data_IF_913367447010
#
_entry.id   IF_913367447010
#
_cell.length_a   1.000
_cell.length_b   1.000
_cell.length_c   1.000
_cell.angle_alpha   90.00
_cell.angle_beta   90.00
_cell.angle_gamma   90.00
#
_symmetry.space_group_name_H-M   'P 1'
#
loop_
_entity.id
_entity.type
_entity.pdbx_description
1 polymer ?
#
# COMPACT_ATOMS: atom_id res chain seq x y z
N UNK A 1 -2.89 10.39 -1.02
CA UNK A 1 -3.10 9.45 -2.41
C UNK A 1 -1.79 9.34 -2.98
N UNK A 2 -1.42 9.57 -4.44
CA UNK A 2 -0.35 9.11 -5.13
C UNK A 2 0.66 10.04 -4.74
N UNK A 3 1.30 10.24 -3.77
CA UNK A 3 2.65 11.67 -3.53
C UNK A 3 3.29 11.96 -4.56
N UNK A 4 3.21 11.12 -5.24
CA UNK A 4 4.79 11.73 -6.27
C UNK A 4 3.88 11.70 -7.64
N UNK A 5 2.38 11.88 -7.65
CA UNK A 5 2.26 12.76 -9.08
C UNK A 5 1.60 13.91 -8.32
N UNK A 6 1.81 14.88 -7.52
CA UNK A 6 1.49 15.97 -7.04
C UNK A 6 -0.39 16.03 -6.68
N UNK A 7 -0.97 16.99 -6.84
CA UNK A 7 -2.64 16.91 -6.55
C UNK A 7 -2.96 15.92 -7.86
N UNK A 8 -2.68 15.95 -9.03
CA UNK A 8 -3.55 15.06 -9.80
C UNK A 8 -3.05 13.40 -9.35
N UNK A 9 -2.14 12.85 -8.16
CA UNK A 9 -2.65 11.66 -8.06
C UNK A 9 -3.71 11.61 -6.97
N UNK A 10 -4.38 12.93 -6.56
CA UNK A 10 -5.81 12.51 -5.84
C UNK A 10 -7.07 12.12 -6.47
N UNK A 11 -7.96 11.03 -6.13
CA UNK A 11 -9.16 10.48 -7.08
C UNK A 11 -9.97 11.60 -7.03
N UNK A 12 -10.77 11.91 -8.00
CA UNK A 12 -11.43 12.57 -8.36
C UNK A 12 -12.99 12.14 -7.47
N UNK A 13 -13.70 13.13 -7.90
CA UNK A 13 -15.41 12.73 -7.93
C UNK A 13 -15.85 11.34 -8.78
N UNK A 14 -16.18 10.45 -8.25
CA UNK A 14 -17.05 9.27 -8.95
C UNK A 14 -15.38 8.22 -9.00
N UNK A 15 -14.04 8.81 -8.91
CA UNK A 15 -13.05 7.97 -8.58
C UNK A 15 -12.74 7.40 -7.34
N UNK A 16 -13.36 8.01 -6.19
CA UNK A 16 -13.13 7.73 -4.86
C UNK A 16 -13.15 6.39 -4.54
N UNK A 17 -12.13 5.55 -3.78
CA UNK A 17 -12.69 4.31 -3.46
C UNK A 17 -13.98 4.47 -2.91
N UNK A 18 -14.61 2.97 -2.88
CA UNK A 18 -16.41 2.99 -2.37
C UNK A 18 -16.12 2.21 -1.35
N UNK A 19 -15.25 1.50 -0.86
CA UNK A 19 -15.10 0.99 0.54
C UNK A 19 -13.31 1.24 1.60
N UNK A 20 -13.76 0.87 2.47
CA UNK A 20 -12.05 1.07 3.15
C UNK A 20 -12.07 0.25 4.28
N UNK A 21 -11.51 -0.51 4.37
CA UNK A 21 -10.98 -1.59 5.83
C UNK A 21 -9.88 -0.82 6.61
N UNK A 22 -9.88 -0.85 7.94
CA UNK A 22 -9.08 -0.04 8.64
C UNK A 22 -8.54 -1.38 9.51
N UNK A 23 -7.30 -1.51 9.88
CA UNK A 23 -6.33 -2.47 9.89
C UNK A 23 -5.87 -2.23 11.53
N UNK A 24 -6.66 -2.86 12.46
CA UNK A 24 -6.32 -2.24 13.90
C UNK A 24 -5.32 -3.77 14.60
N UNK A 25 -4.39 -3.15 15.65
CA UNK A 25 -3.54 -3.91 16.05
C UNK A 25 -3.86 -4.16 18.21
N UNK A 26 -4.97 -4.83 18.35
CA UNK A 26 -5.35 -5.05 19.74
C UNK A 26 -4.20 -4.91 20.71
N UNK A 27 -3.94 -4.05 21.08
CA UNK A 27 -2.77 -4.40 22.12
C UNK A 27 -2.66 -4.73 23.45
N UNK A 28 -3.79 -5.47 23.74
CA UNK A 28 -4.31 -5.97 24.65
C UNK A 28 -4.06 -7.55 24.57
N UNK A 29 -3.74 -7.92 23.44
CA UNK A 29 -3.22 -9.49 22.75
C UNK A 29 -2.12 -9.15 22.93
N UNK A 30 -1.55 -8.53 21.52
CA UNK A 30 0.06 -8.22 21.36
C UNK A 30 0.69 -6.63 21.85
N UNK A 31 1.38 -6.98 22.52
CA UNK A 31 2.14 -5.29 22.70
C UNK A 31 2.61 -4.68 21.76
N UNK A 32 3.98 -5.92 21.56
CA UNK A 32 4.54 -5.44 20.07
C UNK A 32 4.88 -6.91 19.24
N UNK A 33 5.31 -5.76 17.98
CA UNK A 33 5.01 -6.57 16.76
C UNK A 33 4.19 -6.99 15.94
N UNK A 34 3.04 -6.53 16.10
CA UNK A 34 1.75 -6.85 15.60
C UNK A 34 1.88 -6.68 14.24
N UNK A 35 2.59 -5.47 13.49
CA UNK A 35 2.58 -4.49 12.52
C UNK A 35 2.99 -6.01 10.92
N UNK A 36 3.67 -6.76 11.60
CA UNK A 36 3.73 -7.78 11.11
C UNK A 36 2.73 -8.93 10.83
N UNK A 37 1.87 -9.43 11.09
CA UNK A 37 0.58 -9.70 11.46
C UNK A 37 -0.30 -8.68 10.55
N UNK A 38 -0.51 -8.09 10.83
CA UNK A 38 -1.07 -6.59 9.81
C UNK A 38 -1.14 -6.52 8.72
N UNK A 39 0.75 -6.31 8.23
CA UNK A 39 0.87 -6.87 7.08
C UNK A 39 0.83 -8.14 6.17
N UNK A 40 0.77 -9.07 6.71
CA UNK A 40 0.39 -10.17 6.13
C UNK A 40 -1.06 -10.56 5.98
N UNK A 41 -2.33 -9.35 6.98
CA UNK A 41 -3.50 -9.66 6.59
C UNK A 41 -3.91 -8.76 5.57
N UNK A 42 -3.10 -7.55 5.71
CA UNK A 42 -2.96 -6.72 4.51
C UNK A 42 -2.65 -6.91 2.81
N UNK A 43 -1.61 -7.68 3.12
CA UNK A 43 -1.37 -8.41 1.44
C UNK A 43 -2.77 -9.20 1.06
N UNK A 44 -2.53 -10.13 1.55
CA UNK A 44 -3.48 -11.46 1.46
C UNK A 44 -4.83 -10.45 1.47
N UNK A 45 -5.74 -9.68 2.34
CA UNK A 45 -6.74 -9.17 1.50
C UNK A 45 -6.42 -8.26 0.40
N UNK A 46 -5.20 -8.06 -0.27
CA UNK A 46 -5.10 -7.25 -1.71
C UNK A 46 -4.95 -8.46 -2.61
N UNK A 47 -4.34 -9.51 -2.42
CA UNK A 47 -4.40 -10.38 -3.40
C UNK A 47 -5.80 -10.89 -3.60
N UNK A 48 -6.49 -11.18 -2.75
CA UNK A 48 -8.08 -11.81 -2.49
C UNK A 48 -8.97 -10.43 -4.04
N UNK A 49 -8.44 -9.09 -3.25
CA UNK A 49 -9.44 -7.92 -4.30
C UNK A 49 -9.19 -8.17 -5.51
N UNK A 50 -7.82 -8.21 -5.66
CA UNK A 50 -7.41 -8.36 -7.55
C UNK A 50 -7.87 -9.59 -7.87
N UNK A 51 -7.93 -10.56 -7.33
CA UNK A 51 -8.85 -12.04 -7.69
C UNK A 51 -10.03 -11.76 -8.29
N UNK A 52 -10.90 -10.92 -7.17
CA UNK A 52 -12.32 -10.95 -7.37
C UNK A 52 -12.00 -9.44 -8.06
N UNK A 53 -11.60 -9.16 -8.70
CA UNK A 53 -11.48 -8.52 -9.83
C UNK A 53 -11.78 -6.89 -9.33
N UNK A 54 -11.22 -6.36 -8.11
CA UNK A 54 -10.82 -5.28 -7.52
C UNK A 54 -9.50 -4.30 -7.18
N UNK A 55 -9.46 -3.39 -7.19
CA UNK A 55 -8.62 -2.60 -7.15
C UNK A 55 -8.13 -2.32 -5.64
N UNK A 56 -7.03 -2.10 -4.79
CA UNK A 56 -7.05 -1.96 -3.94
C UNK A 56 -5.64 -0.52 -3.94
N UNK A 57 -5.44 -0.44 -2.67
CA UNK A 57 -4.83 0.39 -1.87
C UNK A 57 -4.40 0.33 -0.60
N UNK A 58 -3.11 0.26 -0.09
CA UNK A 58 -3.00 0.26 1.07
C UNK A 58 -1.93 1.45 1.68
N UNK A 59 -2.50 2.48 2.40
CA UNK A 59 -2.27 3.55 2.84
C UNK A 59 -1.98 3.60 4.49
N UNK A 60 -0.79 4.11 4.79
CA UNK A 60 -0.30 4.32 5.68
C UNK A 60 -0.40 5.80 6.41
N UNK A 61 -0.43 6.93 5.37
CA UNK A 61 -0.67 8.37 5.40
C UNK A 61 -1.83 9.07 5.86
N UNK A 62 -2.38 8.87 7.11
CA UNK A 62 -3.67 8.81 7.54
C UNK A 62 -3.71 9.80 8.58
N UNK A 63 -4.59 11.13 8.68
CA UNK A 63 -5.40 11.22 10.23
C UNK A 63 -5.55 10.19 10.85
N UNK A 64 -4.55 9.66 11.90
CA UNK A 64 -5.33 8.84 12.99
C UNK A 64 -6.39 9.37 13.82
N UNK A 65 -5.73 10.11 14.51
CA UNK A 65 -6.76 10.90 15.33
C UNK A 65 -8.42 10.98 14.58
N UNK A 66 -8.46 11.60 14.12
CA UNK A 66 -9.68 11.77 13.21
C UNK A 66 -10.46 10.26 12.69
N UNK A 67 -9.88 9.15 12.45
CA UNK A 67 -10.33 7.88 12.41
C UNK A 67 -10.74 7.33 14.00
N UNK A 68 -9.72 7.86 14.75
CA UNK A 68 -10.27 7.51 16.11
C UNK A 68 -11.51 7.83 16.66
N UNK A 69 -11.64 8.61 16.38
CA UNK A 69 -12.99 9.64 16.67
C UNK A 69 -14.14 9.37 15.94
N UNK A 70 -13.63 9.06 14.71
CA UNK A 70 -15.26 8.72 13.47
C UNK A 70 -16.01 7.06 13.97
N UNK A 71 -14.81 6.24 13.74
CA UNK A 71 -14.98 4.87 14.08
C UNK A 71 -15.15 5.01 15.54
N UNK A 72 -15.19 5.41 16.23
CA UNK A 72 -15.01 5.14 17.91
C UNK A 72 -14.08 3.82 18.52
N UNK A 73 -12.93 4.16 17.53
CA UNK A 73 -11.90 2.89 17.88
C UNK A 73 -11.34 2.93 19.36
N UNK A 74 -11.50 1.95 19.93
CA UNK A 74 -10.78 2.11 21.20
C UNK A 74 -9.44 2.22 21.93
N UNK A 75 -9.22 2.97 22.56
CA UNK A 75 -7.67 3.27 22.93
C UNK A 75 -6.63 2.08 23.03
N UNK A 76 -7.19 1.02 23.22
CA UNK A 76 -6.13 -0.04 23.47
C UNK A 76 -5.88 -1.04 21.89
N UNK A 77 -6.82 -0.54 20.88
CA UNK A 77 -6.48 -0.65 19.39
C UNK A 77 -5.78 0.12 19.13
N UNK A 78 -4.80 0.24 17.80
CA UNK A 78 -3.75 0.94 17.21
C UNK A 78 -4.36 0.39 16.10
N UNK A 79 -4.30 1.56 15.49
CA UNK A 79 -4.70 1.79 13.55
C UNK A 79 -2.92 1.68 12.90
N UNK A 80 -2.95 0.82 12.44
CA UNK A 80 -1.77 0.07 11.60
C UNK A 80 -1.96 1.20 10.47
N UNK A 81 -3.06 0.78 9.61
CA UNK A 81 -3.60 1.35 8.36
C UNK A 81 -4.88 0.79 7.42
N UNK A 82 -4.65 1.58 6.38
CA UNK A 82 -6.11 1.53 5.56
C UNK A 82 -5.48 0.77 3.95
N UNK A 83 -6.45 -0.40 3.96
CA UNK A 83 -7.05 -0.11 2.76
C UNK A 83 -8.24 0.40 1.78
N UNK A 84 -7.65 0.73 0.71
CA UNK A 84 -9.09 1.64 0.49
C UNK A 84 -9.14 0.42 -0.83
N UNK A 85 -10.62 0.56 -1.25
CA UNK A 85 -11.31 -0.32 -2.51
C UNK A 85 -11.84 0.02 -3.01
N UNK A 86 -11.57 -0.51 -4.34
CA UNK A 86 -12.66 -0.01 -5.44
C UNK A 86 -12.59 -0.61 -6.88
N UNK A 87 -13.58 -0.44 -7.52
CA UNK A 87 -13.73 -0.40 -9.29
C UNK A 87 -12.30 0.17 -9.86
N UNK A 88 -11.17 -0.67 -10.40
CA UNK A 88 -9.99 -0.43 -11.22
C UNK A 88 -10.14 0.81 -12.39
N UNK A 89 -9.71 2.04 -12.01
CA UNK A 89 -9.89 3.06 -13.01
C UNK A 89 -8.88 3.59 -13.80
N UNK A 90 -7.41 2.69 -13.78
CA UNK A 90 -6.45 2.92 -14.24
C UNK A 90 -5.78 1.61 -14.14
N UNK A 91 -4.66 1.71 -15.76
CA UNK A 91 -3.60 0.66 -15.74
C UNK A 91 -2.26 0.77 -14.73
N UNK A 92 -1.90 -0.34 -14.16
CA UNK A 92 -0.31 -0.24 -13.77
C UNK A 92 0.49 -1.00 -14.24
N UNK A 93 1.68 -0.21 -14.65
CA UNK A 93 2.48 -1.64 -14.85
C UNK A 93 4.23 -1.28 -13.83
N UNK A 94 4.67 -2.83 -13.46
CA UNK A 94 6.22 -2.24 -12.72
C UNK A 94 6.74 -2.72 -13.83
N UNK A 95 7.98 -1.84 -14.03
CA UNK A 95 9.48 -2.01 -15.18
C UNK A 95 10.48 -1.50 -14.37
N UNK A 96 11.80 -2.19 -14.53
CA UNK A 96 13.02 -2.05 -14.29
C UNK A 96 12.93 -0.71 -13.70
N UNK A 97 13.49 -0.31 -12.73
CA UNK A 97 14.17 1.57 -12.30
C UNK A 97 15.66 1.60 -13.10
N UNK A 98 15.49 2.93 -13.46
CA UNK A 98 16.92 3.33 -14.11
C UNK A 98 17.44 4.27 -12.85
N UNK A 99 17.12 5.43 -12.32
CA UNK A 99 17.64 6.37 -12.01
C UNK A 99 16.64 6.45 -10.22
N UNK A 100 15.11 6.42 -10.43
CA UNK A 100 14.31 6.64 -9.56
C UNK A 100 13.22 5.73 -8.74
N UNK A 101 12.93 5.91 -7.63
CA UNK A 101 11.45 4.68 -7.10
C UNK A 101 9.98 5.84 -7.21
N UNK A 102 10.38 6.58 -8.07
CA UNK A 102 9.07 7.57 -8.22
C UNK A 102 8.28 6.77 -9.21
N UNK A 103 7.49 6.57 -8.83
CA UNK A 103 6.19 5.89 -9.91
C UNK A 103 5.61 7.85 -10.61
N UNK A 104 5.29 7.61 -11.98
CA UNK A 104 4.94 8.67 -12.79
C UNK A 104 3.72 7.78 -13.86
N UNK A 105 2.80 8.97 -14.22
CA UNK A 105 1.96 8.47 -15.24
C UNK A 105 2.40 8.79 -16.56
N UNK A 106 2.08 8.20 -17.63
CA UNK A 106 2.48 8.20 -19.42
C UNK A 106 1.97 9.42 -19.77
N UNK A 107 2.16 9.49 -21.01
CA UNK A 107 0.99 10.53 -21.49
C UNK A 107 -0.26 9.19 -22.46
N UNK A 108 -0.60 8.79 -22.38
CA UNK A 108 -1.71 7.31 -21.73
C UNK A 108 -2.28 7.23 -20.90
N UNK A 109 -1.88 8.10 -19.83
CA UNK A 109 -2.30 7.46 -18.63
C UNK A 109 -1.85 6.28 -17.62
N UNK A 110 -1.21 5.68 -18.54
CA UNK A 110 -0.61 4.30 -17.61
C UNK A 110 0.11 4.69 -16.29
N UNK A 111 0.13 3.78 -15.05
CA UNK A 111 0.59 4.25 -13.86
C UNK A 111 2.19 3.30 -13.69
N UNK A 112 3.44 3.72 -13.79
CA UNK A 112 4.49 3.36 -14.22
C UNK A 112 5.04 3.39 -12.94
N UNK A 113 5.82 2.02 -12.00
CA UNK A 113 6.04 1.85 -11.46
C UNK A 113 7.53 1.32 -11.08
N UNK A 114 8.43 1.69 -10.79
CA UNK A 114 9.90 1.38 -11.05
C UNK A 114 10.51 0.70 -9.83
N UNK A 115 10.66 -0.35 -10.40
CA UNK A 115 11.11 -1.81 -9.05
C UNK A 115 12.98 -1.73 -9.41
N UNK A 116 13.20 -2.03 -8.37
CA UNK A 116 14.73 -2.39 -7.84
C UNK A 116 15.12 -3.47 -8.21
N UNK A 117 16.11 -4.39 -9.26
CA UNK A 117 16.19 -4.77 -9.59
C UNK A 117 16.87 -5.90 -8.36
N UNK A 118 16.59 -6.98 -8.40
CA UNK A 118 16.67 -8.39 -7.42
C UNK A 118 18.11 -8.14 -6.49
N UNK A 119 19.02 -7.77 -7.73
CA UNK A 119 20.69 -8.04 -7.32
C UNK A 119 21.12 -6.50 -6.07
N UNK A 120 20.31 -5.72 -5.75
CA UNK A 120 20.36 -4.64 -5.29
C UNK A 120 19.30 -5.27 -3.75
N UNK A 121 18.29 -5.82 -3.92
CA UNK A 121 17.90 -5.92 -2.16
C UNK A 121 17.88 -7.40 -1.32
N UNK A 122 18.67 -8.49 -2.65
CA UNK A 122 18.90 -9.86 -2.43
C UNK A 122 19.79 -9.82 -2.06
N UNK A 123 20.71 -10.93 -1.08
CA UNK A 123 22.14 -11.13 -0.77
C UNK A 123 21.76 -12.69 -0.34
N UNK A 124 22.80 -13.37 -1.19
CA UNK A 124 23.24 -14.60 -1.06
C UNK A 124 23.88 -15.09 0.50
N UNK A 125 23.92 -15.95 1.26
CA UNK A 125 24.98 -16.49 2.50
C UNK A 125 25.20 -15.55 3.44
N UNK A 126 25.52 -14.33 2.75
CA UNK A 126 25.99 -13.21 3.54
C UNK A 126 26.15 -12.02 2.76
N UNK A 127 26.07 -10.51 3.52
CA UNK A 127 25.81 -9.24 2.81
C UNK A 127 27.24 -9.11 2.29
N UNK A 128 26.70 -8.65 0.98
CA UNK A 128 27.39 -7.77 -0.02
C UNK A 128 27.74 -9.05 -0.98
N UNK A 129 27.18 -10.21 -0.81
CA UNK A 129 26.99 -11.45 -1.87
C UNK A 129 25.83 -11.54 -2.36
N UNK A 130 25.55 -10.63 -3.73
CA UNK A 130 24.35 -9.87 -4.61
C UNK A 130 23.90 -11.37 -5.37
N UNK A 131 22.61 -11.74 -5.03
CA UNK A 131 21.78 -12.23 -6.23
C UNK A 131 21.87 -11.72 -7.43
N UNK A 132 22.39 -12.46 -8.98
CA UNK A 132 22.59 -12.24 -10.14
C UNK A 132 21.07 -11.86 -10.68
N UNK A 133 20.56 -11.47 -11.37
CA UNK A 133 19.71 -11.34 -12.11
C UNK A 133 19.28 -12.27 -13.11
#
# INVERSE_FOLDING_TARGET
>A
WAAYLGPEGTPKEGERPTAYVVTLINRKIRADGGYHDAGAAMENMILVALEAGFGSCWIASLDRNALYKILHIPQHCEIDSVLALGVPAETAVAEPMKDSIRYYRDEHGVHHVPKRALSSVAHRNRYGHKLVD
#
